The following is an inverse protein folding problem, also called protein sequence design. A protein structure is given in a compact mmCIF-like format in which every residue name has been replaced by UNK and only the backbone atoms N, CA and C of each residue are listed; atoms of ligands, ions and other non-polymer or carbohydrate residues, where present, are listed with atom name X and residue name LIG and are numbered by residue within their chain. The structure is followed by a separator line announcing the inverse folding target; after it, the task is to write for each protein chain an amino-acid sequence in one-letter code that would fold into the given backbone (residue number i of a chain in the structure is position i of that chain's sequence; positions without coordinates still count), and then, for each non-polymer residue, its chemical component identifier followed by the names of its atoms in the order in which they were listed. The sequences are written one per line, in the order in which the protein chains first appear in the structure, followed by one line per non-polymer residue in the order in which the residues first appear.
data_IF_641929741679
#
_entry.id   IF_641929741679
#
_cell.length_a   1.000
_cell.length_b   1.000
_cell.length_c   1.000
_cell.angle_alpha   90.00
_cell.angle_beta   90.00
_cell.angle_gamma   90.00
#
_symmetry.space_group_name_H-M   'P 1'
#
loop_
_entity.id
_entity.type
_entity.pdbx_description
1 polymer ?
#
# COMPACT_ATOMS: atom_id res chain seq x y z
N UNK A 1 25.96 -4.66 16.72
CA UNK A 1 25.38 -6.04 16.38
C UNK A 1 23.66 -5.22 15.67
N UNK A 2 23.09 -5.18 14.85
CA UNK A 2 22.08 -3.76 14.24
C UNK A 2 20.94 -4.92 14.47
N UNK A 3 20.28 -5.47 15.18
CA UNK A 3 18.45 -6.20 15.17
C UNK A 3 17.86 -5.40 13.75
N UNK A 4 17.99 -5.98 12.95
CA UNK A 4 17.12 -5.55 11.61
C UNK A 4 15.97 -6.03 12.22
N UNK A 5 14.89 -5.51 12.94
CA UNK A 5 13.54 -5.87 13.45
C UNK A 5 13.11 -6.23 11.56
N UNK A 6 13.06 -7.62 11.35
CA UNK A 6 12.58 -7.97 10.10
C UNK A 6 11.23 -7.63 11.11
N UNK A 7 10.46 -7.28 10.27
CA UNK A 7 9.08 -6.55 11.18
C UNK A 7 8.63 -7.76 10.44
N UNK A 8 7.31 -8.65 11.13
CA UNK A 8 6.79 -9.71 10.94
C UNK A 8 5.65 -9.34 9.57
N UNK A 9 5.47 -10.55 8.52
CA UNK A 9 4.87 -10.28 7.31
C UNK A 9 3.87 -9.39 7.75
N UNK A 10 3.21 -9.84 8.50
CA UNK A 10 1.25 -9.50 9.12
C UNK A 10 1.48 -7.89 9.66
N UNK A 11 2.66 -7.15 9.94
CA UNK A 11 2.90 -5.38 10.20
C UNK A 11 3.00 -5.33 8.47
N UNK A 12 4.09 -5.46 7.48
CA UNK A 12 3.56 -4.91 6.45
C UNK A 12 2.90 -4.92 5.42
N UNK A 13 2.01 -6.34 5.34
CA UNK A 13 0.81 -5.76 4.43
C UNK A 13 0.12 -5.20 5.16
N UNK A 14 -0.23 -5.36 6.39
CA UNK A 14 -0.89 -4.15 7.23
C UNK A 14 -0.81 -2.52 6.93
N UNK A 15 0.62 -2.44 7.07
CA UNK A 15 1.23 -0.79 7.17
C UNK A 15 0.71 -0.26 5.26
N UNK A 16 1.21 -1.54 4.14
CA UNK A 16 0.66 -1.38 2.77
C UNK A 16 -0.95 -1.23 2.57
N UNK A 17 -1.35 -2.16 3.47
CA UNK A 17 -3.14 -1.59 3.35
C UNK A 17 -3.44 -0.13 3.85
N UNK A 18 -2.76 -0.01 4.81
CA UNK A 18 -3.16 1.22 5.20
C UNK A 18 -2.54 2.95 4.50
N UNK A 19 -1.37 2.53 3.67
CA UNK A 19 -1.16 3.46 2.86
C UNK A 19 -2.02 3.41 1.42
N UNK A 20 -2.61 2.47 0.69
CA UNK A 20 -3.35 2.42 -0.15
C UNK A 20 -5.23 3.20 0.41
N UNK A 21 -5.22 2.55 1.42
CA UNK A 21 -6.20 3.26 2.22
C UNK A 21 -6.22 4.90 2.03
N UNK A 22 -5.01 5.38 2.75
CA UNK A 22 -4.64 7.08 2.83
C UNK A 22 -4.82 7.48 1.02
N UNK A 23 -4.78 7.19 0.06
CA UNK A 23 -4.47 7.28 -1.21
C UNK A 23 -6.32 7.29 -1.13
N UNK A 24 -6.64 6.20 -1.36
CA UNK A 24 -8.02 6.40 -1.49
C UNK A 24 -9.05 6.98 -0.81
N UNK A 25 -8.50 7.52 0.30
CA UNK A 25 -9.34 8.67 0.81
C UNK A 25 -9.27 9.75 0.84
N UNK A 26 -7.78 9.99 0.41
CA UNK A 26 -7.65 11.51 -0.65
C UNK A 26 -8.62 11.67 -2.07
N UNK A 27 -8.73 10.11 -2.07
CA UNK A 27 -10.17 10.63 -3.63
C UNK A 27 -11.26 11.32 -3.63
N UNK A 28 -11.32 10.33 -2.38
CA UNK A 28 -13.32 10.84 -1.99
C UNK A 28 -12.67 12.54 -1.19
N UNK A 29 -11.95 12.71 -0.70
CA UNK A 29 -11.65 14.33 0.04
C UNK A 29 -11.58 15.53 -1.51
N UNK A 30 -11.16 14.86 -2.45
CA UNK A 30 -10.09 15.06 -3.70
C UNK A 30 -11.21 14.72 -4.57
N UNK A 31 -12.14 14.20 -5.46
CA UNK A 31 -12.41 13.98 -6.96
C UNK A 31 -11.64 14.40 -7.97
N UNK A 32 -10.86 15.17 -8.11
CA UNK A 32 -9.99 15.63 -8.73
C UNK A 32 -8.91 15.09 -9.80
N UNK A 33 -8.44 14.39 -8.12
CA UNK A 33 -7.29 12.77 -8.25
C UNK A 33 -7.81 11.89 -9.32
N UNK A 34 -8.81 11.62 -9.43
CA UNK A 34 -9.46 10.15 -10.26
C UNK A 34 -8.74 10.42 -11.34
N UNK A 35 -8.51 11.78 -12.14
CA UNK A 35 -7.88 12.32 -13.37
C UNK A 35 -6.68 12.49 -13.63
N UNK A 36 -5.77 12.82 -12.16
CA UNK A 36 -4.79 12.93 -11.90
C UNK A 36 -3.46 11.95 -12.46
N UNK A 37 -2.89 11.83 -13.34
CA UNK A 37 -2.37 10.67 -14.11
C UNK A 37 -1.18 9.78 -12.92
N UNK A 38 -0.29 11.11 -12.49
CA UNK A 38 0.55 10.90 -11.17
C UNK A 38 -0.15 10.29 -9.89
N UNK A 39 -1.07 10.71 -9.41
CA UNK A 39 -2.22 10.04 -8.12
C UNK A 39 -2.25 8.59 -8.83
N UNK A 40 -2.85 8.42 -9.95
CA UNK A 40 -3.51 7.27 -10.40
C UNK A 40 -2.27 6.17 -10.46
N UNK A 41 -0.73 6.41 -11.16
CA UNK A 41 0.00 5.74 -10.65
C UNK A 41 0.72 5.23 -9.59
N UNK A 42 0.64 6.44 -8.35
CA UNK A 42 0.67 6.31 -7.26
C UNK A 42 -0.15 4.92 -6.72
N UNK A 43 -1.20 5.62 -6.66
CA UNK A 43 -2.62 4.59 -6.63
C UNK A 43 -2.37 2.95 -6.76
N UNK A 44 -2.04 2.86 -8.40
CA UNK A 44 -1.78 1.48 -8.74
C UNK A 44 -0.57 0.43 -7.97
N UNK A 45 0.50 1.49 -7.91
CA UNK A 45 1.78 0.95 -7.30
C UNK A 45 1.54 0.67 -5.81
N UNK A 46 0.61 1.52 -4.91
CA UNK A 46 0.57 0.96 -3.72
C UNK A 46 -0.34 0.30 -3.45
N UNK A 47 -1.55 -0.45 -4.57
CA UNK A 47 -2.16 -1.47 -4.63
C UNK A 47 -1.17 -2.66 -4.89
N UNK A 48 -0.73 -2.87 -5.95
CA UNK A 48 0.18 -3.65 -6.24
C UNK A 48 1.28 -3.99 -5.07
N UNK A 49 1.68 -3.51 -4.28
CA UNK A 49 2.62 -3.60 -3.06
C UNK A 49 2.19 -4.58 -2.20
N UNK A 50 0.77 -3.83 -1.99
CA UNK A 50 0.06 -4.42 -0.97
C UNK A 50 -0.66 -5.97 -1.50
N UNK A 51 -0.45 -5.91 -3.15
CA UNK A 51 -1.15 -7.18 -3.35
C UNK A 51 -0.37 -8.59 -3.23
N UNK A 52 0.87 -8.05 -3.56
CA UNK A 52 2.02 -8.57 -3.88
C UNK A 52 2.70 -9.14 -2.05
N UNK A 53 2.54 -8.44 -1.36
CA UNK A 53 2.99 -9.16 0.07
C UNK A 53 1.74 -10.08 0.74
N UNK A 54 0.74 -9.43 0.29
CA UNK A 54 -0.47 -10.18 0.63
C UNK A 54 -0.66 -11.64 0.55
N UNK A 55 -0.13 -11.68 -0.97
CA UNK A 55 0.18 -13.05 -1.93
C UNK A 55 1.61 -13.77 -1.03
N UNK A 56 2.70 -12.76 -0.51
CA UNK A 56 3.87 -13.68 -0.22
C UNK A 56 3.18 -14.02 1.19
N UNK A 57 2.66 -13.63 2.26
CA UNK A 57 2.29 -13.86 3.23
C UNK A 57 1.03 -15.16 2.92
N UNK A 58 0.44 -15.79 2.17
CA UNK A 58 -0.49 -16.69 1.86
C UNK A 58 0.21 -17.65 1.64
N UNK A 59 1.33 -17.50 0.91
CA UNK A 59 2.19 -18.80 0.26
C UNK A 59 2.77 -19.11 1.63
N UNK A 60 3.07 -18.37 2.79
CA UNK A 60 4.24 -18.88 3.44
C UNK A 60 3.80 -19.34 5.02
#
# INVERSE_FOLDING_TARGET
MSNVVQLRPADATQRLWEAYRVLAQRIADNPRLRVDVEFQQEMVRAWKRWADAYLAEDAA
#
